data_IF_861630967716
#
_entry.id   IF_861630967716
#
_cell.length_a   1.000
_cell.length_b   1.000
_cell.length_c   1.000
_cell.angle_alpha   90.00
_cell.angle_beta   90.00
_cell.angle_gamma   90.00
#
_symmetry.space_group_name_H-M   'P 1'
#
loop_
_entity.id
_entity.type
_entity.pdbx_description
1 polymer ?
#
# COMPACT_ATOMS: atom_id res chain seq x y z
N UNK A 1 15.96 -4.22 16.16
CA UNK A 1 16.04 -2.96 16.67
C UNK A 1 14.58 -2.40 16.78
N UNK A 2 14.13 -2.14 16.09
CA UNK A 2 12.40 -1.29 16.06
C UNK A 2 11.69 -2.05 17.83
N UNK A 3 11.69 -3.17 17.76
CA UNK A 3 11.21 -4.09 18.91
C UNK A 3 11.54 -3.57 20.39
N UNK A 4 13.22 -3.37 20.23
CA UNK A 4 13.71 -3.12 21.67
C UNK A 4 13.59 -1.21 21.73
N UNK A 5 13.53 -0.40 20.62
CA UNK A 5 13.45 0.66 20.65
C UNK A 5 11.84 0.98 21.42
N UNK A 6 10.94 0.30 21.00
CA UNK A 6 9.52 0.33 21.23
C UNK A 6 9.62 -0.16 22.99
N UNK A 7 10.03 -0.91 23.57
CA UNK A 7 10.01 -1.42 25.33
C UNK A 7 10.93 -0.76 25.73
N UNK A 8 12.10 0.27 25.75
CA UNK A 8 12.64 1.14 25.79
C UNK A 8 11.41 2.55 25.92
N UNK A 9 10.88 2.44 25.22
CA UNK A 9 9.86 3.90 25.03
C UNK A 9 8.96 3.51 25.90
N UNK A 10 8.37 2.42 25.95
CA UNK A 10 7.19 1.63 26.87
C UNK A 10 7.95 1.94 28.34
N UNK A 11 9.05 1.35 28.89
CA UNK A 11 10.02 1.59 30.11
C UNK A 11 10.32 3.35 30.55
N UNK A 12 9.68 4.29 29.41
CA UNK A 12 9.89 5.87 29.59
C UNK A 12 11.38 6.52 29.36
N UNK A 13 11.87 5.43 28.64
CA UNK A 13 13.61 6.17 28.19
C UNK A 13 13.01 7.05 26.68
N UNK A 14 13.66 7.69 26.99
CA UNK A 14 13.38 8.74 25.31
C UNK A 14 14.77 8.04 24.51
N UNK A 15 13.98 7.22 23.14
CA UNK A 15 14.30 6.86 22.23
C UNK A 15 13.89 7.48 20.74
N UNK A 16 14.62 7.71 20.16
CA UNK A 16 14.68 8.02 18.66
C UNK A 16 15.12 7.26 18.08
N UNK A 17 14.00 6.48 17.15
CA UNK A 17 14.06 5.50 16.64
C UNK A 17 14.67 5.45 15.04
N UNK A 18 15.80 5.22 14.40
CA UNK A 18 16.14 5.07 13.09
C UNK A 18 15.82 4.26 12.28
N UNK A 19 15.07 3.58 12.71
CA UNK A 19 15.19 2.14 12.28
C UNK A 19 13.80 1.56 11.33
N UNK A 20 13.20 2.48 11.31
CA UNK A 20 11.68 2.60 10.60
C UNK A 20 12.44 2.31 8.87
N UNK A 21 11.05 1.59 8.52
CA UNK A 21 11.86 1.36 7.12
C UNK A 21 10.40 2.01 6.52
N UNK A 22 9.17 2.29 6.79
CA UNK A 22 8.50 2.51 6.51
C UNK A 22 7.59 4.07 6.68
N UNK A 23 7.28 4.87 5.27
CA UNK A 23 6.92 6.94 6.22
C UNK A 23 6.37 6.70 7.27
N UNK A 24 6.22 7.82 8.04
CA UNK A 24 5.53 8.32 9.02
C UNK A 24 4.27 8.91 8.86
N UNK A 25 3.72 9.01 7.47
CA UNK A 25 2.46 9.21 7.66
C UNK A 25 1.76 8.35 6.97
N UNK A 26 0.46 8.72 7.39
CA UNK A 26 -1.06 8.09 6.87
C UNK A 26 -1.24 7.79 5.60
N UNK A 27 -1.77 6.89 5.29
CA UNK A 27 -2.49 6.39 4.19
C UNK A 27 -3.33 7.55 4.13
N UNK A 28 -3.18 8.43 1.83
CA UNK A 28 -4.52 9.32 2.01
C UNK A 28 -5.74 8.90 2.02
N UNK A 29 -6.50 9.87 2.33
CA UNK A 29 -7.70 9.55 2.59
C UNK A 29 -8.70 9.26 1.43
N UNK A 30 -8.26 9.47 0.17
CA UNK A 30 -9.04 8.77 -1.10
C UNK A 30 -8.86 7.56 -1.00
N UNK A 31 -7.68 6.96 -0.72
CA UNK A 31 -7.67 5.42 -0.58
C UNK A 31 -8.16 4.74 0.15
N UNK A 32 -8.51 5.39 1.62
CA UNK A 32 -9.42 4.48 2.76
C UNK A 32 -10.74 4.89 2.47
N UNK A 33 -11.12 5.84 1.67
CA UNK A 33 -12.73 6.11 1.38
C UNK A 33 -12.60 4.77 0.25
N UNK A 34 -12.40 4.65 -1.02
CA UNK A 34 -12.43 4.13 -2.05
C UNK A 34 -12.02 2.27 -1.40
N UNK A 35 -11.25 2.24 -0.45
CA UNK A 35 -11.13 0.73 0.22
C UNK A 35 -12.50 0.45 1.23
N UNK A 36 -13.04 1.36 2.41
CA UNK A 36 -14.47 1.52 3.00
C UNK A 36 -15.66 1.11 1.82
N UNK A 37 -15.81 1.88 0.98
CA UNK A 37 -16.83 1.78 -0.19
C UNK A 37 -16.67 0.19 -1.16
N UNK A 38 -15.27 -0.51 -1.34
CA UNK A 38 -15.20 -1.23 -1.42
C UNK A 38 -15.54 -2.91 -0.65
N UNK A 39 -15.61 -2.03 0.83
CA UNK A 39 -16.14 -3.01 1.85
C UNK A 39 -18.02 -3.15 1.72
N UNK A 40 -18.36 -2.21 1.44
CA UNK A 40 -19.35 -2.19 1.59
C UNK A 40 -20.03 -2.64 0.20
N UNK A 41 -19.41 -2.51 -0.38
CA UNK A 41 -19.82 -3.61 -2.11
C UNK A 41 -19.93 -5.22 -2.10
N UNK A 42 -19.02 -5.69 -0.93
CA UNK A 42 -18.43 -7.03 -0.61
C UNK A 42 -17.42 -7.53 -1.57
N UNK A 43 -16.52 -6.83 -2.05
CA UNK A 43 -15.40 -6.52 -2.43
C UNK A 43 -14.72 -7.94 -1.66
N UNK A 44 -14.78 -8.99 -0.73
CA UNK A 44 -14.09 -9.83 0.33
C UNK A 44 -13.58 -11.36 -0.46
N UNK A 45 -14.71 -11.52 -1.52
CA UNK A 45 -14.00 -12.68 -2.04
C UNK A 45 -12.63 -12.88 -3.15
N UNK A 46 -12.32 -14.07 -3.72
CA UNK A 46 -11.49 -14.42 -3.90
C UNK A 46 -11.31 -13.43 -5.13
N UNK A 47 -10.01 -12.66 -5.23
CA UNK A 47 -9.75 -11.95 -6.68
C UNK A 47 -9.54 -13.05 -7.77
N UNK A 48 -9.60 -12.38 -9.54
CA UNK A 48 -8.75 -13.37 -9.86
C UNK A 48 -7.15 -13.28 -9.68
N UNK A 49 -6.65 -14.55 -10.59
CA UNK A 49 -5.30 -15.01 -10.30
C UNK A 49 -4.42 -13.61 -10.16
N UNK A 50 -4.40 -12.75 -11.03
CA UNK A 50 -3.77 -12.41 -11.97
C UNK A 50 -4.10 -10.53 -11.41
N UNK A 51 -5.13 -10.45 -10.43
CA UNK A 51 -5.76 -9.60 -10.09
C UNK A 51 -7.23 -9.04 -10.71
N UNK A 52 -7.79 -8.08 -10.09
CA UNK A 52 -8.95 -7.27 -11.29
C UNK A 52 -7.94 -6.78 -12.14
N UNK A 53 -8.67 -6.26 -13.36
CA UNK A 53 -8.65 -5.72 -14.79
C UNK A 53 -8.35 -4.37 -14.57
N UNK A 54 -9.11 -3.67 -13.67
CA UNK A 54 -9.33 -2.35 -13.41
C UNK A 54 -7.51 -1.71 -13.14
N UNK A 55 -7.44 -3.04 -11.58
CA UNK A 55 -6.04 -2.73 -11.10
C UNK A 55 -4.51 -2.43 -12.39
N UNK A 56 -4.88 -3.72 -13.02
CA UNK A 56 -3.82 -4.14 -14.09
C UNK A 56 -3.53 -3.19 -15.01
N UNK A 57 -4.85 -2.67 -15.52
CA UNK A 57 -4.79 -1.25 -16.62
C UNK A 57 -4.68 -0.21 -15.70
N UNK A 58 -5.10 0.16 -14.86
CA UNK A 58 -3.75 1.11 -14.49
C UNK A 58 -2.99 1.19 -13.83
N UNK A 59 -1.90 -0.09 -13.66
CA UNK A 59 -0.60 -0.09 -13.12
C UNK A 59 -0.11 -0.21 -14.74
N UNK A 60 -0.64 -0.60 -15.61
CA UNK A 60 -0.37 -0.73 -17.76
C UNK A 60 0.14 0.69 -17.71
N UNK A 61 -0.85 1.64 -17.66
CA UNK A 61 -1.05 3.18 -17.42
C UNK A 61 0.17 3.88 -16.70
N UNK A 62 0.11 3.65 -15.63
CA UNK A 62 1.13 4.10 -14.89
C UNK A 62 2.66 3.81 -15.11
N UNK A 63 3.07 2.79 -15.83
CA UNK A 63 4.23 2.36 -16.24
C UNK A 63 4.65 3.31 -17.29
N UNK A 64 4.04 3.02 -18.26
CA UNK A 64 3.84 4.14 -19.57
C UNK A 64 3.90 5.47 -19.37
N UNK A 65 3.20 6.37 -18.45
CA UNK A 65 3.11 7.58 -18.08
C UNK A 65 4.57 7.68 -16.90
N UNK A 66 4.95 6.99 -16.03
CA UNK A 66 6.06 7.35 -15.11
C UNK A 66 7.17 6.90 -15.33
N UNK A 67 7.45 5.66 -16.16
CA UNK A 67 8.91 5.01 -16.43
C UNK A 67 8.82 4.99 -18.42
N UNK A 68 8.38 5.45 -18.93
CA UNK A 68 8.21 5.19 -21.03
C UNK A 68 7.59 3.67 -21.15
N UNK A 69 7.36 3.02 -20.19
CA UNK A 69 7.31 1.15 -21.01
C UNK A 69 6.19 1.20 -21.32
N UNK A 70 6.12 0.18 -22.24
CA UNK A 70 4.86 -0.34 -22.86
C UNK A 70 4.19 -2.02 -22.29
N UNK A 71 3.97 -2.40 -21.41
CA UNK A 71 3.17 -2.83 -20.52
C UNK A 71 1.70 -3.50 -21.41
N UNK A 72 1.48 -4.20 -21.37
CA UNK A 72 0.06 -4.61 -21.32
C UNK A 72 -0.78 -5.18 -20.24
N UNK A 73 -2.15 -5.08 -19.70
CA UNK A 73 -3.03 -5.01 -18.68
C UNK A 73 -2.51 -7.11 -18.38
N UNK A 74 -1.83 -7.61 -19.15
CA UNK A 74 -1.85 -9.17 -19.32
C UNK A 74 -0.37 -9.09 -18.77
N UNK A 75 0.36 -7.98 -19.27
CA UNK A 75 2.09 -7.92 -18.77
C UNK A 75 2.12 -7.66 -17.26
N UNK A 76 0.81 -7.24 -16.59
CA UNK A 76 0.41 -7.44 -15.40
C UNK A 76 0.69 -8.06 -14.26
#
# INVERSE_FOLDING_TARGET
MARMARELKEQGVDVISLSLGEPDFDTPDFIKEATKKAIDENYSHYPPVNGYGPVREAISKKFKRDNGLNYTPDQI
#
